data_IF_304832446069
#
_entry.id   IF_304832446069
#
_cell.length_a   1.000
_cell.length_b   1.000
_cell.length_c   1.000
_cell.angle_alpha   90.00
_cell.angle_beta   90.00
_cell.angle_gamma   90.00
#
_symmetry.space_group_name_H-M   'P 1'
#
loop_
_entity.id
_entity.type
_entity.pdbx_description
1 polymer ?
#
# COMPACT_ATOMS: atom_id res chain seq x y z
N UNK A 1 32.52 -14.80 16.23
CA UNK A 1 33.67 -14.64 16.92
C UNK A 1 32.94 -13.46 18.03
N UNK A 2 33.08 -14.29 19.22
CA UNK A 2 32.54 -13.32 20.55
C UNK A 2 33.86 -12.30 20.96
N UNK A 3 33.55 -11.50 21.51
CA UNK A 3 34.21 -10.03 21.84
C UNK A 3 34.85 -10.81 23.03
N UNK A 4 34.55 -11.68 23.91
CA UNK A 4 35.71 -12.34 25.07
C UNK A 4 36.95 -13.01 23.87
N UNK A 5 37.31 -13.19 23.15
CA UNK A 5 38.17 -14.01 22.48
C UNK A 5 39.12 -13.03 21.95
N UNK A 6 38.80 -11.70 21.27
CA UNK A 6 39.41 -10.20 21.59
C UNK A 6 40.21 -9.50 22.74
N UNK A 7 39.98 -10.29 24.33
CA UNK A 7 41.19 -9.82 25.40
C UNK A 7 42.31 -10.29 25.33
N UNK A 8 43.10 -9.34 25.33
CA UNK A 8 44.58 -9.31 25.19
C UNK A 8 45.22 -9.03 24.08
N UNK A 9 44.23 -8.91 23.21
CA UNK A 9 44.55 -8.32 21.74
C UNK A 9 45.10 -6.80 21.68
N UNK A 10 45.55 -6.14 21.37
CA UNK A 10 45.45 -4.57 21.79
C UNK A 10 44.71 -4.03 20.75
N UNK A 11 43.96 -4.38 19.51
CA UNK A 11 43.22 -3.58 18.63
C UNK A 11 42.11 -4.23 18.77
N UNK A 12 41.89 -5.08 19.32
CA UNK A 12 40.75 -5.99 19.41
C UNK A 12 39.90 -6.00 17.90
N UNK A 13 40.89 -6.28 16.81
CA UNK A 13 40.19 -6.73 15.59
C UNK A 13 39.95 -6.29 14.41
N UNK A 14 40.16 -4.56 15.36
CA UNK A 14 40.22 -3.39 14.12
C UNK A 14 41.43 -2.64 13.16
N UNK A 15 42.50 -3.41 13.40
CA UNK A 15 43.41 -2.76 12.68
C UNK A 15 44.36 -2.12 14.06
N UNK A 16 45.62 -1.76 13.27
CA UNK A 16 46.36 -0.86 13.94
C UNK A 16 46.25 1.07 13.67
N UNK A 17 46.29 0.87 12.44
CA UNK A 17 46.20 2.02 11.48
C UNK A 17 44.97 2.26 11.48
N UNK A 18 44.37 1.80 11.09
CA UNK A 18 42.71 2.70 10.56
C UNK A 18 41.78 2.87 11.54
N UNK A 19 42.05 1.95 12.65
CA UNK A 19 41.26 1.87 14.08
C UNK A 19 39.70 2.12 13.62
N UNK A 20 39.08 1.60 14.71
CA UNK A 20 37.57 1.84 14.76
C UNK A 20 37.22 2.82 15.22
N UNK A 21 36.70 3.73 14.55
CA UNK A 21 36.24 5.22 14.53
C UNK A 21 34.59 5.07 13.79
N UNK A 22 34.24 6.48 15.03
CA UNK A 22 32.83 6.43 15.30
C UNK A 22 31.87 6.67 13.76
N UNK A 23 32.23 7.18 13.10
CA UNK A 23 31.64 7.52 11.46
C UNK A 23 32.42 8.21 10.35
N UNK A 24 33.37 7.17 10.13
CA UNK A 24 34.32 7.77 9.00
C UNK A 24 33.88 8.48 8.00
N UNK A 25 32.79 7.34 7.37
CA UNK A 25 31.74 8.27 6.16
C UNK A 25 30.44 9.31 6.74
N UNK A 26 30.62 10.18 7.94
CA UNK A 26 29.65 10.76 8.15
C UNK A 26 28.48 9.99 9.04
N UNK A 27 27.52 10.68 9.48
CA UNK A 27 26.34 10.79 10.15
C UNK A 27 25.19 10.22 8.65
N UNK A 28 23.93 9.45 8.83
CA UNK A 28 22.63 9.84 8.59
C UNK A 28 22.82 10.04 6.42
N UNK A 29 22.23 10.91 5.90
CA UNK A 29 22.31 10.91 4.33
C UNK A 29 23.55 11.40 3.95
N UNK A 30 24.34 11.86 4.82
CA UNK A 30 25.92 12.60 4.24
C UNK A 30 26.37 11.62 3.09
N UNK A 31 26.54 12.40 1.81
CA UNK A 31 27.17 11.68 0.63
C UNK A 31 26.25 11.53 -0.14
N UNK A 32 24.82 11.28 -0.19
CA UNK A 32 23.47 11.37 -0.91
C UNK A 32 23.84 12.54 -1.46
N UNK A 33 23.95 12.55 -3.22
CA UNK A 33 23.86 13.62 -4.02
C UNK A 33 22.73 14.22 -3.97
N UNK A 34 22.92 15.78 -3.84
CA UNK A 34 21.83 16.62 -3.85
C UNK A 34 20.58 16.46 -4.98
N UNK A 35 20.89 16.14 -6.27
CA UNK A 35 20.01 15.50 -7.09
C UNK A 35 19.12 14.75 -6.71
N UNK A 36 19.42 13.78 -6.02
CA UNK A 36 18.66 12.10 -5.37
C UNK A 36 17.47 12.93 -4.51
N UNK A 37 17.75 13.82 -4.01
CA UNK A 37 16.81 14.49 -2.80
C UNK A 37 15.76 15.67 -3.81
N UNK A 38 16.11 15.71 -4.79
CA UNK A 38 15.23 17.21 -5.67
C UNK A 38 14.48 16.50 -6.34
N UNK A 39 14.68 15.22 -6.66
CA UNK A 39 13.79 14.51 -8.47
C UNK A 39 12.30 14.14 -7.37
N UNK A 40 12.41 14.22 -6.47
CA UNK A 40 11.25 13.59 -6.02
C UNK A 40 9.90 14.31 -4.59
N UNK A 41 10.36 15.79 -5.13
CA UNK A 41 9.07 16.64 -4.35
C UNK A 41 7.98 16.85 -5.45
N UNK A 42 7.12 16.62 -5.04
CA UNK A 42 6.15 17.57 -5.75
C UNK A 42 5.53 19.04 -4.94
N UNK A 43 5.89 19.51 -5.48
CA UNK A 43 5.28 21.19 -4.66
C UNK A 43 4.23 21.54 -4.86
N UNK A 44 3.53 21.71 -3.39
CA UNK A 44 1.80 22.09 -3.43
C UNK A 44 1.23 20.93 -3.79
N UNK A 45 1.51 19.48 -3.74
CA UNK A 45 0.53 18.18 -3.41
C UNK A 45 -1.02 18.30 -2.82
N UNK A 46 -2.00 18.66 -3.87
CA UNK A 46 -3.45 18.90 -2.75
C UNK A 46 -3.60 17.06 -3.45
N UNK A 47 -3.84 16.74 -1.77
CA UNK A 47 -4.13 15.12 -1.86
C UNK A 47 -5.48 14.85 -2.17
N UNK A 48 -6.55 15.90 -2.01
CA UNK A 48 -7.70 15.55 -2.32
C UNK A 48 -7.86 15.12 -3.60
N UNK A 49 -7.12 15.46 -4.72
CA UNK A 49 -7.11 15.12 -6.39
C UNK A 49 -6.51 13.33 -6.20
N UNK A 50 -6.03 13.13 -5.01
CA UNK A 50 -5.56 11.54 -5.45
C UNK A 50 -6.35 10.70 -4.28
N UNK A 51 -7.47 11.72 -4.08
CA UNK A 51 -8.56 10.40 -2.65
C UNK A 51 -9.30 9.56 -3.98
N UNK A 52 -8.55 8.38 -4.25
CA UNK A 52 -9.14 6.81 -4.57
C UNK A 52 -8.97 5.84 -3.09
N UNK A 53 -9.99 5.17 -2.45
CA UNK A 53 -10.07 4.20 -1.52
C UNK A 53 -10.16 3.28 -2.75
N UNK A 54 -9.79 2.01 -2.03
CA UNK A 54 -9.98 1.04 -3.14
C UNK A 54 -10.63 0.03 -2.14
N UNK A 55 -12.15 -0.63 -2.79
CA UNK A 55 -12.61 -2.23 -2.36
C UNK A 55 -12.18 -3.14 -3.72
N UNK A 56 -12.25 -4.36 -2.88
CA UNK A 56 -11.94 -5.48 -3.77
C UNK A 56 -13.27 -6.04 -3.94
N UNK A 57 -13.72 -6.79 -5.16
CA UNK A 57 -14.44 -7.95 -5.38
C UNK A 57 -15.26 -8.49 -4.40
N UNK A 58 -14.47 -9.69 -3.60
CA UNK A 58 -14.87 -10.38 -2.50
C UNK A 58 -16.29 -9.49 -1.84
N UNK A 59 -15.80 -7.94 -1.30
CA UNK A 59 -16.64 -7.19 -0.03
C UNK A 59 -17.21 -6.38 -0.78
N UNK A 60 -17.67 -6.89 -2.31
CA UNK A 60 -18.81 -5.78 -2.45
C UNK A 60 -20.18 -6.22 -2.12
N UNK A 61 -20.08 -7.98 -2.58
CA UNK A 61 -21.45 -8.57 -1.57
C UNK A 61 -21.88 -8.04 0.27
N UNK A 62 -20.73 -7.24 0.46
CA UNK A 62 -21.10 -7.11 2.13
C UNK A 62 -21.69 -5.67 2.09
N UNK A 63 -21.77 -4.61 0.89
CA UNK A 63 -21.94 -3.34 1.22
C UNK A 63 -23.73 -3.56 0.75
N UNK A 64 -24.17 -4.74 0.62
CA UNK A 64 -25.47 -4.46 0.61
C UNK A 64 -26.24 -5.07 1.54
N UNK A 65 -27.24 -4.14 2.26
CA UNK A 65 -28.18 -4.54 2.90
C UNK A 65 -28.34 -6.14 2.88
N UNK A 66 -29.58 -6.74 3.89
CA UNK A 66 -29.54 -8.24 4.18
C UNK A 66 -31.02 -8.40 3.09
N UNK A 67 -31.98 -6.99 3.42
CA UNK A 67 -33.08 -7.33 3.04
C UNK A 67 -33.12 -7.47 1.49
N UNK A 68 -31.91 -7.40 0.41
CA UNK A 68 -31.71 -7.03 -1.03
C UNK A 68 -31.07 -8.20 -1.10
N UNK A 69 -30.41 -8.92 -0.82
CA UNK A 69 -29.61 -9.97 -0.70
C UNK A 69 -30.26 -11.54 -1.08
N UNK A 70 -31.61 -11.28 -0.93
CA UNK A 70 -32.58 -12.39 -1.23
C UNK A 70 -32.89 -12.50 -2.39
N UNK A 71 -32.45 -12.19 -3.73
CA UNK A 71 -32.57 -11.69 -4.75
C UNK A 71 -32.73 -13.51 -5.30
N UNK A 72 -33.58 -13.72 -6.48
CA UNK A 72 -32.61 -15.06 -7.20
C UNK A 72 -32.15 -14.24 -8.62
N UNK A 73 -31.37 -15.47 -9.38
CA UNK A 73 -30.66 -15.21 -10.58
C UNK A 73 -31.59 -14.72 -11.64
N UNK A 74 -32.77 -15.05 -11.59
CA UNK A 74 -33.88 -14.84 -12.50
C UNK A 74 -34.70 -13.63 -12.50
N UNK A 75 -34.34 -12.56 -11.76
CA UNK A 75 -34.91 -11.76 -11.35
C UNK A 75 -34.69 -10.24 -11.91
N UNK A 76 -35.90 -9.53 -12.81
CA UNK A 76 -35.79 -8.54 -13.35
C UNK A 76 -35.47 -7.29 -12.72
N UNK A 77 -35.36 -7.06 -11.40
CA UNK A 77 -34.80 -6.42 -10.56
C UNK A 77 -33.43 -6.56 -10.15
N UNK A 78 -32.28 -5.81 -10.07
CA UNK A 78 -31.20 -6.22 -10.15
C UNK A 78 -30.65 -5.00 -9.16
N UNK A 79 -30.20 -5.48 -7.80
CA UNK A 79 -29.04 -4.42 -6.75
C UNK A 79 -28.71 -3.67 -7.30
N UNK A 80 -28.30 -2.46 -7.31
CA UNK A 80 -27.69 -1.60 -7.93
C UNK A 80 -26.50 -1.19 -6.66
N UNK A 81 -25.37 -1.12 -6.40
CA UNK A 81 -24.12 -0.64 -5.64
C UNK A 81 -23.33 0.33 -5.65
N UNK A 82 -23.82 1.20 -5.20
CA UNK A 82 -23.00 2.83 -5.59
C UNK A 82 -21.71 2.80 -4.86
N UNK A 83 -20.66 2.69 -5.40
CA UNK A 83 -19.27 2.08 -4.43
C UNK A 83 -19.26 3.70 -4.05
N UNK A 84 -19.45 5.03 -4.82
CA UNK A 84 -18.91 6.56 -4.17
C UNK A 84 -19.46 6.67 -3.25
N UNK A 85 -20.60 6.17 -2.99
CA UNK A 85 -21.60 6.66 -2.02
C UNK A 85 -21.26 5.83 -0.63
N UNK A 86 -20.83 4.96 -0.67
CA UNK A 86 -19.45 4.42 0.42
C UNK A 86 -18.50 4.97 0.63
N UNK A 87 -17.68 5.72 -0.20
CA UNK A 87 -16.41 6.20 0.27
C UNK A 87 -15.36 5.82 -0.51
N UNK A 88 -15.67 4.52 -1.39
CA UNK A 88 -14.95 4.01 -2.20
C UNK A 88 -14.55 4.67 -4.22
N UNK A 89 -13.71 4.67 -4.32
CA UNK A 89 -13.01 5.40 -5.47
C UNK A 89 -12.29 4.39 -6.90
N UNK A 90 -12.42 3.46 -6.25
CA UNK A 90 -12.22 2.33 -7.10
C UNK A 90 -11.86 1.05 -6.50
N UNK A 91 -12.43 0.05 -7.54
CA UNK A 91 -12.94 -1.45 -7.44
C UNK A 91 -11.76 -2.46 -8.06
N UNK A 92 -10.84 -3.18 -7.71
CA UNK A 92 -10.45 -4.35 -7.81
C UNK A 92 -10.93 -5.94 -7.57
N UNK A 93 -10.40 -6.15 -9.30
CA UNK A 93 -10.57 -7.62 -9.43
C UNK A 93 -9.58 -8.78 -8.92
N UNK A 94 -10.06 -8.41 -7.68
CA UNK A 94 -9.57 -9.73 -6.51
C UNK A 94 -10.89 -10.27 -5.79
N UNK A 95 -10.87 -11.84 -5.50
CA UNK A 95 -11.89 -13.00 -5.37
C UNK A 95 -12.77 -13.30 -6.23
N UNK A 96 -13.79 -13.23 -5.75
CA UNK A 96 -14.86 -14.83 -6.45
C UNK A 96 -16.54 -14.00 -5.65
N UNK A 97 -17.30 -13.63 -6.47
CA UNK A 97 -18.31 -13.32 -6.46
C UNK A 97 -19.38 -14.17 -6.38
N UNK A 98 -20.63 -13.93 -5.63
CA UNK A 98 -21.46 -14.98 -6.06
C UNK A 98 -21.81 -14.91 -7.21
N UNK A 99 -22.68 -15.57 -8.27
CA UNK A 99 -23.23 -16.00 -9.35
C UNK A 99 -24.95 -15.70 -9.79
N UNK A 100 -24.74 -13.50 -9.16
CA UNK A 100 -26.14 -12.90 -8.61
C UNK A 100 -26.00 -12.13 -9.67
N UNK A 101 -26.70 -11.77 -10.35
CA UNK A 101 -26.50 -10.41 -11.10
C UNK A 101 -26.59 -8.92 -10.05
N UNK A 102 -25.70 -8.50 -10.26
CA UNK A 102 -25.35 -6.65 -9.86
C UNK A 102 -25.26 -6.13 -10.51
N UNK A 103 -25.50 -4.54 -10.31
CA UNK A 103 -24.68 -3.63 -10.67
C UNK A 103 -23.73 -2.61 -10.02
N UNK A 104 -22.75 -2.50 -10.52
CA UNK A 104 -21.83 -1.58 -10.25
C UNK A 104 -21.93 -0.44 -10.75
N UNK A 105 -22.09 0.67 -9.65
CA UNK A 105 -22.20 2.52 -10.06
C UNK A 105 -21.18 3.19 -9.26
N UNK A 106 -20.42 3.68 -10.16
CA UNK A 106 -19.47 5.07 -9.54
C UNK A 106 -18.36 4.31 -9.57
N UNK A 107 -17.45 5.58 -9.05
CA UNK A 107 -15.26 4.86 -9.17
C UNK A 107 -15.09 4.46 -10.59
N UNK A 108 -13.95 3.94 -10.64
CA UNK A 108 -13.18 3.65 -11.53
C UNK A 108 -12.98 1.94 -11.49
N UNK A 109 -13.10 1.00 -12.50
CA UNK A 109 -12.89 -0.14 -12.51
C UNK A 109 -11.63 -0.85 -13.04
N UNK A 110 -11.38 -1.64 -12.42
CA UNK A 110 -10.03 -2.57 -12.98
C UNK A 110 -10.44 -3.36 -14.05
N UNK A 111 -9.34 -3.38 -15.25
CA UNK A 111 -9.35 -4.82 -15.92
C UNK A 111 -10.14 -5.73 -15.73
N UNK A 112 -9.98 -6.38 -14.56
CA UNK A 112 -9.85 -7.78 -14.26
C UNK A 112 -10.70 -8.05 -13.26
N UNK A 113 -11.63 -6.66 -13.06
CA UNK A 113 -12.82 -6.79 -11.83
C UNK A 113 -14.05 -7.22 -12.98
#
# INVERSE_FOLDING_TARGET
MTAKKHRGHVSAGHGRVGKHRMHPGGRGLVGVPSWLLRYMCHFHLTRNAHWRPIINVDKLWSLIPAEEKGLTADSDVVPVIDTLRFGYGKVLGNGVLPKLPFIEAGGVVSLIA
#
